data_IF_717983609471
#
_entry.id   IF_717983609471
#
_cell.length_a   1.000
_cell.length_b   1.000
_cell.length_c   1.000
_cell.angle_alpha   90.00
_cell.angle_beta   90.00
_cell.angle_gamma   90.00
#
_symmetry.space_group_name_H-M   'P 1'
#
loop_
_entity.id
_entity.type
_entity.pdbx_description
1 polymer ?
#
# COMPACT_ATOMS: atom_id res chain seq x y z
N UNK A 1 -12.19 -15.20 0.35
CA UNK A 1 -10.65 -15.06 -0.52
C UNK A 1 -10.67 -13.58 -1.52
N UNK A 2 -9.81 -13.06 -1.04
CA UNK A 2 -9.20 -11.87 -1.57
C UNK A 2 -8.83 -11.96 -2.54
N UNK A 3 -9.68 -11.59 -4.19
CA UNK A 3 -8.86 -11.78 -5.24
C UNK A 3 -8.42 -12.54 -5.99
N UNK A 4 -9.06 -13.69 -6.30
CA UNK A 4 -8.39 -15.23 -6.71
C UNK A 4 -7.16 -14.99 -8.26
N UNK A 5 -6.09 -15.79 -7.82
CA UNK A 5 -4.80 -15.44 -8.66
C UNK A 5 -4.18 -14.40 -8.13
N UNK A 6 -4.63 -13.54 -7.55
CA UNK A 6 -3.45 -11.74 -7.26
C UNK A 6 -2.25 -12.56 -6.92
N UNK A 7 -1.81 -13.66 -6.40
CA UNK A 7 -0.26 -13.64 -5.69
C UNK A 7 0.84 -14.08 -6.96
N UNK A 8 -0.21 -14.38 -8.22
CA UNK A 8 0.92 -14.95 -9.40
C UNK A 8 1.15 -13.38 -9.98
N UNK A 9 0.78 -12.17 -9.39
CA UNK A 9 0.94 -10.56 -10.10
C UNK A 9 2.09 -10.27 -9.10
N UNK A 10 2.32 -10.45 -7.45
CA UNK A 10 2.99 -9.95 -6.74
C UNK A 10 4.60 -11.10 -6.73
N UNK A 11 4.39 -12.31 -7.60
CA UNK A 11 5.50 -13.25 -6.78
C UNK A 11 6.69 -13.30 -7.74
N UNK A 12 7.65 -13.74 -7.22
CA UNK A 12 8.89 -13.83 -7.39
C UNK A 12 9.52 -12.15 -8.52
N UNK A 13 9.91 -12.42 -9.44
CA UNK A 13 10.04 -10.97 -10.29
C UNK A 13 8.76 -10.46 -10.27
N UNK A 14 7.51 -10.61 -10.39
CA UNK A 14 6.44 -10.26 -10.60
C UNK A 14 6.12 -8.82 -10.38
N UNK A 15 6.89 -8.74 -8.69
CA UNK A 15 6.31 -8.18 -7.58
C UNK A 15 7.02 -6.71 -7.78
N UNK A 16 8.46 -6.58 -8.46
CA UNK A 16 9.19 -5.37 -8.90
C UNK A 16 8.86 -4.76 -10.66
N UNK A 17 7.76 -5.35 -11.18
CA UNK A 17 7.22 -5.23 -12.78
C UNK A 17 6.72 -3.59 -12.86
N UNK A 18 6.92 -2.77 -13.56
CA UNK A 18 6.38 -1.84 -13.48
C UNK A 18 4.76 -1.85 -13.77
N UNK A 19 3.96 -3.05 -14.13
CA UNK A 19 2.88 -2.80 -13.47
C UNK A 19 2.57 -2.51 -12.07
N UNK A 20 3.61 -2.92 -11.23
CA UNK A 20 3.35 -2.87 -10.19
C UNK A 20 3.51 -1.82 -9.05
N UNK A 21 4.46 -0.59 -10.36
CA UNK A 21 5.01 0.80 -9.56
C UNK A 21 3.87 1.94 -10.25
N UNK A 22 4.40 2.65 -9.26
CA UNK A 22 3.90 4.05 -9.90
C UNK A 22 4.88 5.38 -9.09
N UNK A 23 5.11 6.31 -10.18
CA UNK A 23 5.68 7.72 -9.32
C UNK A 23 4.29 8.52 -8.79
N UNK A 24 5.07 9.06 -7.38
CA UNK A 24 4.47 9.74 -6.85
C UNK A 24 5.72 10.98 -6.18
N UNK A 25 4.75 12.02 -5.95
CA UNK A 25 5.34 13.06 -5.07
C UNK A 25 5.89 12.29 -3.74
N UNK A 26 6.81 13.17 -2.72
CA UNK A 26 7.39 12.56 -1.84
C UNK A 26 5.91 12.35 -0.29
N UNK A 27 5.59 13.31 -0.78
CA UNK A 27 4.11 13.32 0.21
C UNK A 27 3.35 12.45 -0.20
N UNK A 28 2.79 12.08 -1.54
CA UNK A 28 1.88 10.96 -1.98
C UNK A 28 2.40 9.87 -1.52
N UNK A 29 3.33 9.42 -1.84
CA UNK A 29 4.03 8.24 -1.52
C UNK A 29 4.18 7.66 -0.13
N UNK A 30 4.10 8.55 0.80
CA UNK A 30 3.41 8.68 2.03
C UNK A 30 2.61 8.07 2.41
N UNK A 31 1.67 8.84 1.77
CA UNK A 31 -0.03 8.60 2.32
C UNK A 31 -0.20 7.30 1.38
N UNK A 32 0.52 6.83 0.35
CA UNK A 32 0.06 5.74 -0.11
C UNK A 32 0.34 4.67 0.44
N UNK A 33 1.69 4.94 0.81
CA UNK A 33 2.22 3.74 1.94
C UNK A 33 1.92 3.37 3.08
N UNK A 34 1.32 4.16 3.61
CA UNK A 34 0.67 4.32 4.67
C UNK A 34 -1.08 3.98 4.75
N UNK A 35 -1.55 3.58 3.63
CA UNK A 35 -2.43 3.66 3.69
C UNK A 35 -3.68 4.52 3.52
N UNK A 36 -3.39 5.65 3.86
CA UNK A 36 -3.82 6.92 4.01
C UNK A 36 -4.81 7.77 2.55
N UNK A 37 -4.08 7.29 1.57
CA UNK A 37 -4.67 7.68 0.72
C UNK A 37 -4.83 6.26 -0.51
N UNK A 38 -5.74 6.43 -1.27
CA UNK A 38 -6.13 5.16 -2.30
C UNK A 38 -6.93 6.14 -3.38
N UNK A 39 -6.73 5.21 -4.51
CA UNK A 39 -6.88 4.76 -6.07
C UNK A 39 -8.04 4.48 -6.28
N UNK A 40 -9.32 4.46 -6.54
CA UNK A 40 -10.29 4.51 -7.13
C UNK A 40 -10.82 4.49 -8.23
N UNK A 41 -11.08 3.39 -9.23
CA UNK A 41 -11.88 3.17 -10.42
C UNK A 41 -12.88 4.02 -10.76
N UNK A 42 -13.57 4.68 -11.82
CA UNK A 42 -14.33 5.55 -11.90
C UNK A 42 -14.94 4.79 -13.10
N UNK A 43 -16.41 4.98 -13.05
CA UNK A 43 -17.15 4.10 -13.54
C UNK A 43 -17.44 5.05 -14.87
N UNK A 44 -17.52 4.20 -16.16
CA UNK A 44 -17.36 4.98 -17.64
C UNK A 44 -16.51 5.78 -17.92
N UNK A 45 -15.24 5.91 -17.27
CA UNK A 45 -14.43 7.40 -17.29
C UNK A 45 -13.31 6.77 -18.26
N UNK A 46 -12.61 7.02 -19.01
CA UNK A 46 -11.27 6.85 -19.66
C UNK A 46 -10.52 5.28 -19.07
N UNK A 47 -9.74 4.57 -19.93
CA UNK A 47 -8.76 4.04 -19.15
C UNK A 47 -7.92 4.44 -18.27
N UNK A 48 -7.13 3.92 -17.35
CA UNK A 48 -6.60 4.10 -16.35
C UNK A 48 -6.63 5.82 -15.42
N UNK A 49 -8.21 5.96 -15.42
CA UNK A 49 -9.06 7.23 -14.68
C UNK A 49 -9.00 6.75 -13.10
N UNK A 50 -8.49 7.42 -12.00
CA UNK A 50 -8.98 6.78 -11.14
C UNK A 50 -9.54 8.30 -10.31
N UNK A 51 -10.35 7.84 -9.06
CA UNK A 51 -10.50 9.10 -8.33
C UNK A 51 -9.98 8.93 -7.23
N UNK A 52 -8.82 9.45 -6.31
CA UNK A 52 -7.92 9.77 -5.73
C UNK A 52 -8.79 10.25 -4.28
N UNK A 53 -8.63 9.42 -3.48
CA UNK A 53 -9.50 9.63 -2.13
C UNK A 53 -8.44 9.78 -0.96
N UNK A 54 -8.22 10.23 0.47
CA UNK A 54 -7.81 10.45 1.18
C UNK A 54 -8.60 10.08 2.56
N UNK A 55 -7.84 9.78 3.49
CA UNK A 55 -9.07 9.40 5.16
C UNK A 55 -8.25 10.64 5.89
N UNK A 56 -6.93 10.88 5.38
CA UNK A 56 -6.61 12.49 6.25
C UNK A 56 -7.32 13.28 6.30
N UNK A 57 -7.71 14.00 7.29
CA UNK A 57 -8.49 15.43 7.41
C UNK A 57 -8.00 16.74 6.05
N UNK A 58 -8.49 17.70 5.61
CA UNK A 58 -8.14 17.74 4.71
C UNK A 58 -6.69 18.68 4.15
N UNK A 59 -6.60 19.57 5.85
CA UNK A 59 -5.65 20.55 6.36
C UNK A 59 -4.38 19.36 5.91
N UNK A 60 -4.51 18.35 6.44
CA UNK A 60 -3.20 17.35 5.99
C UNK A 60 -3.34 16.49 5.24
N UNK A 61 -4.11 15.99 4.59
CA UNK A 61 -3.55 15.72 3.21
C UNK A 61 -3.33 16.51 2.01
N UNK A 62 -2.53 15.55 1.25
CA UNK A 62 -1.59 16.23 -0.25
C UNK A 62 -2.98 16.23 -0.87
N UNK A 63 -4.24 15.38 -0.69
CA UNK A 63 -5.33 15.28 -1.85
C UNK A 63 -6.32 16.23 -0.73
N UNK A 64 -6.70 16.83 -0.56
CA UNK A 64 -7.43 17.99 0.08
C UNK A 64 -8.91 17.49 -0.11
N UNK A 65 -8.97 17.76 -1.19
CA UNK A 65 -10.24 17.50 -2.42
C UNK A 65 -10.38 16.00 -2.72
N UNK A 66 -11.41 15.25 -3.07
CA UNK A 66 -11.77 14.59 -4.14
C UNK A 66 -11.02 15.15 -5.70
N UNK A 67 -10.05 14.15 -6.05
CA UNK A 67 -9.50 14.80 -7.71
C UNK A 67 -9.89 13.21 -8.24
N UNK A 68 -10.23 13.80 -9.51
CA UNK A 68 -10.08 12.47 -10.75
C UNK A 68 -8.48 13.04 -11.65
N UNK A 69 -8.28 11.50 -11.63
CA UNK A 69 -6.62 11.55 -12.18
C UNK A 69 -6.88 10.77 -13.37
N UNK A 70 -5.93 11.02 -14.99
CA UNK A 70 -5.74 9.82 -15.63
C UNK A 70 -4.37 9.79 -15.46
N UNK A 71 -4.02 8.42 -15.61
CA UNK A 71 -2.62 8.42 -15.72
C UNK A 71 -1.99 8.63 -17.04
N UNK A 72 -0.72 9.23 -17.18
CA UNK A 72 -0.08 9.40 -18.35
C UNK A 72 0.46 7.97 -18.62
N UNK A 73 0.36 7.43 -19.88
CA UNK A 73 1.16 5.95 -20.07
C UNK A 73 2.27 6.77 -21.09
N UNK A 74 3.20 6.14 -21.02
CA UNK A 74 4.43 6.31 -22.45
C UNK A 74 4.14 6.19 -23.51
N UNK A 75 4.72 7.49 -24.44
CA UNK A 75 4.15 7.85 -26.09
C UNK A 75 4.28 6.44 -26.67
N UNK A 76 5.47 5.41 -26.06
CA UNK A 76 5.43 4.37 -27.09
C UNK A 76 5.24 3.70 -26.88
N UNK A 77 4.38 3.51 -25.53
CA UNK A 77 3.92 2.41 -24.27
C UNK A 77 5.31 1.65 -23.87
N UNK A 78 6.50 2.07 -23.42
CA UNK A 78 7.89 0.85 -23.35
C UNK A 78 7.53 1.04 -21.76
N UNK A 79 6.89 1.03 -21.26
CA UNK A 79 6.66 1.15 -19.81
C UNK A 79 5.34 0.79 -19.71
N UNK A 80 4.57 -0.27 -18.85
CA UNK A 80 3.91 -0.99 -18.87
C UNK A 80 3.00 -0.21 -17.27
N UNK A 81 1.92 0.27 -17.84
CA UNK A 81 1.37 1.21 -16.08
C UNK A 81 0.73 0.36 -15.47
N UNK A 82 0.43 0.77 -13.91
CA UNK A 82 -0.24 0.31 -12.76
C UNK A 82 -1.52 -0.77 -13.02
N UNK A 83 -1.73 -1.82 -12.83
CA UNK A 83 -2.43 -2.73 -13.10
C UNK A 83 -3.96 -2.30 -12.17
N UNK A 84 -5.10 -2.04 -12.98
CA UNK A 84 -6.18 -1.04 -12.41
C UNK A 84 -6.28 -2.26 -11.14
N UNK A 85 -6.23 -3.70 -10.95
CA UNK A 85 -6.57 -4.60 -10.10
C UNK A 85 -5.61 -4.47 -8.61
N UNK A 86 -4.26 -4.29 -8.93
CA UNK A 86 -3.48 -4.29 -7.84
C UNK A 86 -3.69 -2.59 -7.03
N UNK A 87 -4.12 -1.60 -7.59
CA UNK A 87 -4.91 -0.48 -7.10
C UNK A 87 -6.50 -0.64 -6.17
N UNK A 88 -6.80 -1.68 -7.56
CA UNK A 88 -8.39 -2.12 -6.33
C UNK A 88 -8.24 -2.70 -4.96
N UNK A 89 -7.22 -3.82 -4.80
CA UNK A 89 -6.52 -4.16 -4.17
C UNK A 89 -6.15 -3.29 -2.81
N UNK A 90 -5.12 -2.28 -3.21
CA UNK A 90 -4.65 -1.35 -2.49
C UNK A 90 -5.60 -0.73 -1.40
N UNK A 91 -6.88 -0.45 -2.55
CA UNK A 91 -7.60 0.69 -1.94
C UNK A 91 -8.51 -0.06 -1.01
N UNK A 92 -9.28 -1.69 -0.81
CA UNK A 92 -9.65 -2.57 -0.21
C UNK A 92 -9.34 -2.63 1.00
N UNK A 93 -7.13 -2.69 0.88
CA UNK A 93 -6.59 -2.87 2.22
C UNK A 93 -6.94 -1.45 2.73
N UNK A 94 -6.53 -0.58 2.49
CA UNK A 94 -6.64 0.75 2.96
C UNK A 94 -8.05 0.91 3.74
N UNK A 95 -9.49 0.73 2.90
CA UNK A 95 -10.54 0.61 3.69
C UNK A 95 -10.52 -0.47 4.76
N UNK A 96 -10.04 -1.59 5.00
CA UNK A 96 -10.54 -2.37 5.98
C UNK A 96 -9.39 -2.08 6.83
N UNK A 97 -8.31 -1.59 6.39
CA UNK A 97 -7.74 -1.04 8.09
C UNK A 97 -7.94 0.66 8.30
N UNK A 98 -8.68 1.08 7.71
CA UNK A 98 -9.27 2.71 8.59
C UNK A 98 -10.26 1.99 9.35
N UNK A 99 -11.39 1.09 8.40
CA UNK A 99 -12.48 1.00 9.38
C UNK A 99 -12.34 -0.09 10.26
N UNK A 100 -11.14 -0.83 10.60
CA UNK A 100 -11.08 -1.83 11.98
C UNK A 100 -10.06 -0.78 12.50
N UNK A 101 -9.51 0.44 12.42
CA UNK A 101 -8.73 0.58 13.81
C UNK A 101 -7.31 -0.01 13.23
N UNK A 102 -7.15 -0.79 12.55
CA UNK A 102 -5.93 -1.33 12.76
C UNK A 102 -4.69 -1.02 12.16
N UNK A 103 -4.88 -0.21 11.59
CA UNK A 103 -3.61 0.25 10.65
C UNK A 103 -2.58 1.05 11.79
N UNK A 104 -2.80 1.63 12.85
CA UNK A 104 -1.41 1.99 13.78
C UNK A 104 -1.07 0.68 14.31
N UNK A 105 -1.33 -0.29 14.78
CA UNK A 105 -1.08 -1.56 14.92
C UNK A 105 -0.48 -2.39 14.32
N UNK A 106 -0.65 -2.41 12.54
CA UNK A 106 -0.10 -2.91 11.77
C UNK A 106 1.63 -2.42 11.38
N UNK A 107 1.10 -0.66 11.34
CA UNK A 107 2.60 0.22 11.24
C UNK A 107 3.25 -0.06 12.29
N UNK A 108 2.89 -0.73 14.02
CA UNK A 108 3.62 -0.89 14.71
C UNK A 108 4.43 -1.99 14.63
N UNK A 109 3.75 -3.26 13.87
CA UNK A 109 4.44 -4.07 13.76
C UNK A 109 5.46 -4.53 12.63
N UNK A 110 4.99 -3.54 11.84
CA UNK A 110 5.66 -3.23 10.53
C UNK A 110 7.50 -2.49 10.89
N UNK A 111 7.20 -1.46 11.70
CA UNK A 111 8.37 -0.55 12.41
C UNK A 111 9.39 -1.59 13.38
N UNK A 112 9.16 -2.42 14.48
CA UNK A 112 9.09 -3.37 15.28
C UNK A 112 10.05 -4.64 14.10
N UNK A 113 9.50 -5.35 13.10
CA UNK A 113 10.39 -5.96 11.99
C UNK A 113 11.39 -5.25 11.38
N UNK A 114 11.45 -3.84 10.93
CA UNK A 114 12.38 -2.94 10.22
C UNK A 114 13.13 -2.88 11.16
N UNK A 115 13.38 -2.40 12.68
CA UNK A 115 14.33 -1.87 13.19
C UNK A 115 14.87 -2.80 13.98
N UNK A 116 16.79 -2.53 14.10
CA UNK A 116 17.40 -3.44 14.56
C UNK A 116 17.61 -4.04 15.83
N UNK A 117 17.30 -3.19 16.67
CA UNK A 117 17.31 -2.77 18.24
C UNK A 117 16.23 -2.98 18.91
N UNK A 118 15.90 -4.32 19.75
CA UNK A 118 14.83 -4.66 20.77
C UNK A 118 14.61 -3.64 21.69
N UNK A 119 14.10 -2.85 21.83
CA UNK A 119 14.15 -1.50 22.81
C UNK A 119 13.87 -1.97 24.33
N UNK A 120 15.26 -1.48 25.13
CA UNK A 120 15.21 -1.72 26.09
C UNK A 120 14.08 -1.66 27.36
N UNK A 121 13.54 -0.51 26.86
CA UNK A 121 12.03 0.36 27.60
C UNK A 121 10.93 -0.57 27.78
N UNK A 122 11.27 -2.12 26.56
CA UNK A 122 9.76 -2.98 26.61
C UNK A 122 8.92 -2.71 25.58
N UNK A 123 9.13 -1.90 24.64
CA UNK A 123 7.84 -1.17 23.86
C UNK A 123 8.16 -2.05 22.56
N UNK A 124 8.86 -2.97 22.42
CA UNK A 124 9.03 -3.15 21.03
C UNK A 124 7.99 -4.86 21.42
N UNK A 125 7.23 -5.44 20.70
CA UNK A 125 6.07 -6.22 20.90
C UNK A 125 6.92 -7.41 20.10
N UNK A 126 7.62 -8.35 20.92
CA UNK A 126 8.04 -9.16 21.24
C UNK A 126 7.31 -10.62 20.63
N UNK A 127 5.92 -10.66 21.21
CA UNK A 127 4.45 -11.38 21.12
C UNK A 127 4.33 -11.36 19.60
N UNK A 128 4.11 -10.41 18.90
CA UNK A 128 3.71 -10.40 17.97
C UNK A 128 5.52 -10.75 17.01
N UNK A 129 5.89 -10.60 17.64
CA UNK A 129 7.29 -10.72 16.22
C UNK A 129 7.80 -12.28 16.46
N UNK A 130 7.55 -13.02 17.53
CA UNK A 130 7.24 -14.31 17.74
C UNK A 130 6.39 -15.08 17.21
N UNK A 131 5.21 -14.56 17.22
CA UNK A 131 3.64 -15.25 16.20
C UNK A 131 4.24 -15.22 14.87
N UNK A 132 4.41 -14.14 14.18
CA UNK A 132 5.19 -14.04 12.88
C UNK A 132 5.78 -14.73 12.35
N UNK A 133 7.24 -14.68 12.91
CA UNK A 133 8.10 -16.25 12.88
C UNK A 133 7.22 -17.36 13.26
N UNK A 134 6.75 -17.80 13.82
CA UNK A 134 6.26 -18.78 13.73
C UNK A 134 5.44 -19.34 12.88
N UNK A 135 4.56 -18.58 12.48
CA UNK A 135 3.45 -18.56 11.42
C UNK A 135 4.32 -18.67 10.07
N UNK A 136 5.68 -18.16 10.16
CA UNK A 136 6.53 -18.24 8.59
C UNK A 136 6.22 -16.90 8.09
N UNK A 137 5.46 -15.58 8.13
CA UNK A 137 5.39 -14.49 8.13
C UNK A 137 7.12 -13.24 8.05
N UNK A 138 7.57 -14.09 8.97
CA UNK A 138 8.95 -13.39 9.11
C UNK A 138 10.21 -14.16 9.01
N UNK A 139 11.28 -13.61 8.96
CA UNK A 139 12.33 -14.94 8.78
C UNK A 139 13.11 -14.39 9.74
N UNK A 140 12.97 -13.20 10.68
CA UNK A 140 13.84 -12.74 11.82
C UNK A 140 14.83 -11.61 11.43
N UNK A 141 15.11 -11.47 10.16
CA UNK A 141 16.21 -10.63 9.31
C UNK A 141 15.79 -9.70 9.17
N UNK A 142 16.20 -7.97 9.52
CA UNK A 142 16.63 -6.68 9.44
C UNK A 142 16.91 -6.18 7.99
N UNK A 143 16.15 -6.20 7.32
CA UNK A 143 17.35 -5.48 5.74
C UNK A 143 17.43 -3.87 5.85
#
# INVERSE_FOLDING_TARGET
MFDVGVRHLIEGFNIDRPTNAMTLTRRCHTEFGTFDMYFEAVDDAPPHTYRIQSFRPPFFSQVPQTVTRTFFLSEDHTIDPPLPRLLAIHAAVAKVMHMSGAGSHCDQILRDTEELLIKADGSTNLGALAALRLGGWWNGLVV
#
